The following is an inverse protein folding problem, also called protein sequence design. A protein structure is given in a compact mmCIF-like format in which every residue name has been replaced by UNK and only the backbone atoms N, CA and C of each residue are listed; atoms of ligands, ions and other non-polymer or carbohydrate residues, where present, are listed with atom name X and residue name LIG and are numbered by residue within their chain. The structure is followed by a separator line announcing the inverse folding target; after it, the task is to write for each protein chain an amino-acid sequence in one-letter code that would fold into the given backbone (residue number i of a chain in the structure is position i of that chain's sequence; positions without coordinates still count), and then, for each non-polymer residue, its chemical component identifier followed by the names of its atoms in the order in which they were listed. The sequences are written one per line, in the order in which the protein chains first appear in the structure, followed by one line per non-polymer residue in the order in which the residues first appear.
data_IF_283832569541
#
_entry.id   IF_283832569541
#
_cell.length_a   1.000
_cell.length_b   1.000
_cell.length_c   1.000
_cell.angle_alpha   90.00
_cell.angle_beta   90.00
_cell.angle_gamma   90.00
#
_symmetry.space_group_name_H-M   'P 1'
#
loop_
_entity.id
_entity.type
_entity.pdbx_description
1 polymer ?
#
# COMPACT_ATOMS: atom_id res chain seq x y z
N UNK A 1 83.98 -62.61 105.09
CA UNK A 1 84.08 -62.53 103.45
C UNK A 1 82.93 -62.31 102.78
N UNK A 2 83.02 -61.24 102.36
CA UNK A 2 82.61 -60.58 101.18
C UNK A 2 82.53 -61.86 100.02
N UNK A 3 82.07 -62.05 99.04
CA UNK A 3 81.55 -62.73 97.49
C UNK A 3 80.64 -62.25 96.46
N UNK A 4 82.21 -62.31 95.79
CA UNK A 4 81.41 -61.24 94.58
C UNK A 4 81.27 -62.11 92.96
N UNK A 5 80.47 -62.39 92.66
CA UNK A 5 80.15 -63.11 91.54
C UNK A 5 80.55 -62.45 90.31
N UNK A 6 80.92 -62.91 89.18
CA UNK A 6 81.54 -62.53 88.10
C UNK A 6 81.13 -61.69 86.78
N UNK A 7 81.47 -61.06 86.14
CA UNK A 7 80.79 -59.90 85.45
C UNK A 7 80.29 -60.79 83.94
N UNK A 8 79.43 -61.87 83.67
CA UNK A 8 78.74 -62.07 82.44
C UNK A 8 77.90 -61.10 81.76
N UNK A 9 78.53 -59.82 81.19
CA UNK A 9 77.81 -60.14 79.64
C UNK A 9 78.66 -58.43 79.32
N UNK A 10 78.51 -58.67 78.13
CA UNK A 10 79.21 -57.61 77.01
C UNK A 10 78.28 -56.60 76.42
N UNK A 11 78.04 -55.50 77.52
CA UNK A 11 77.30 -54.52 77.41
C UNK A 11 77.22 -53.97 75.76
N UNK A 12 76.32 -54.03 74.83
CA UNK A 12 76.96 -53.43 73.59
C UNK A 12 76.50 -52.18 73.76
N UNK A 13 76.83 -51.24 72.65
CA UNK A 13 76.95 -49.80 72.84
C UNK A 13 75.80 -49.35 73.37
N UNK A 14 76.02 -48.07 74.62
CA UNK A 14 75.29 -47.59 75.13
C UNK A 14 73.95 -47.07 74.44
N UNK A 15 72.67 -46.79 75.04
CA UNK A 15 71.78 -46.54 74.35
C UNK A 15 71.83 -44.78 74.47
N UNK A 16 72.57 -44.66 75.34
CA UNK A 16 73.24 -42.85 74.93
C UNK A 16 74.02 -43.01 73.34
N UNK A 17 74.71 -43.65 73.21
CA UNK A 17 75.49 -43.81 72.27
C UNK A 17 75.14 -43.88 70.92
N UNK A 18 73.64 -44.75 70.92
CA UNK A 18 72.87 -44.58 69.39
C UNK A 18 71.87 -43.27 69.39
N UNK A 19 71.54 -42.67 70.81
CA UNK A 19 70.78 -41.83 70.66
C UNK A 19 72.07 -40.33 70.13
N UNK A 20 73.34 -40.60 70.58
CA UNK A 20 73.82 -39.39 69.75
C UNK A 20 74.43 -39.72 68.68
N UNK A 21 74.26 -41.33 67.76
CA UNK A 21 74.89 -40.77 66.95
C UNK A 21 73.30 -40.80 65.97
N UNK A 22 71.95 -41.01 66.54
CA UNK A 22 71.04 -40.48 65.35
C UNK A 22 71.18 -38.83 65.65
N UNK A 23 70.89 -38.79 66.52
CA UNK A 23 71.05 -36.81 66.71
C UNK A 23 72.48 -36.15 65.47
N UNK A 24 73.55 -36.95 65.60
CA UNK A 24 74.82 -36.31 64.55
C UNK A 24 74.23 -36.56 63.38
N UNK A 25 73.39 -37.83 62.72
CA UNK A 25 73.10 -38.40 61.35
C UNK A 25 71.76 -37.25 61.15
N UNK A 26 70.69 -36.83 62.02
CA UNK A 26 69.79 -36.02 61.64
C UNK A 26 70.18 -34.59 61.59
N UNK A 27 71.35 -33.82 62.17
CA UNK A 27 72.21 -32.99 61.91
C UNK A 27 72.71 -32.58 60.78
N UNK A 28 73.49 -33.92 60.52
CA UNK A 28 73.90 -34.49 59.17
C UNK A 28 73.23 -34.14 57.45
N UNK A 29 71.73 -35.11 58.22
CA UNK A 29 71.02 -34.90 57.17
C UNK A 29 70.35 -33.58 56.79
N UNK A 30 70.11 -32.72 58.15
CA UNK A 30 69.76 -31.44 57.91
C UNK A 30 70.80 -30.27 57.19
N UNK A 31 72.09 -30.41 57.49
CA UNK A 31 72.99 -29.78 56.73
C UNK A 31 73.17 -30.17 55.66
N UNK A 32 73.17 -31.36 54.87
CA UNK A 32 72.99 -31.65 53.63
C UNK A 32 71.92 -30.79 53.27
N UNK A 33 70.90 -31.18 53.41
CA UNK A 33 69.91 -30.62 52.67
C UNK A 33 69.54 -29.06 52.73
N UNK A 34 70.28 -28.36 53.92
CA UNK A 34 70.71 -27.25 53.66
C UNK A 34 71.58 -26.32 52.70
N UNK A 35 72.71 -27.74 52.18
CA UNK A 35 74.26 -27.31 51.48
C UNK A 35 73.88 -27.71 49.98
N UNK A 36 72.64 -28.78 49.80
CA UNK A 36 72.18 -29.12 48.74
C UNK A 36 70.72 -29.11 48.51
N UNK A 37 70.34 -27.97 47.02
CA UNK A 37 69.26 -27.73 47.09
C UNK A 37 68.29 -28.81 46.30
N UNK A 38 68.55 -30.17 46.77
CA UNK A 38 67.82 -31.07 46.30
C UNK A 38 66.30 -31.37 46.47
N UNK A 39 66.20 -30.97 47.69
CA UNK A 39 64.66 -30.55 47.82
C UNK A 39 63.88 -29.75 46.89
N UNK A 40 64.59 -28.35 46.43
CA UNK A 40 63.98 -27.07 45.83
C UNK A 40 63.57 -28.27 44.11
N UNK A 41 64.47 -29.05 44.06
CA UNK A 41 64.50 -29.86 42.73
C UNK A 41 63.58 -30.93 42.60
N UNK A 42 63.48 -31.54 44.08
CA UNK A 42 62.83 -32.79 44.12
C UNK A 42 60.71 -32.03 43.89
N UNK A 43 60.61 -31.02 44.81
CA UNK A 43 59.23 -30.61 44.81
C UNK A 43 59.18 -29.40 43.58
N UNK A 44 60.19 -29.19 42.47
CA UNK A 44 60.12 -28.75 41.56
C UNK A 44 59.40 -29.45 40.34
N UNK A 45 59.92 -30.69 40.69
CA UNK A 45 59.52 -32.05 39.39
C UNK A 45 58.36 -32.13 39.86
N UNK A 46 58.01 -32.63 41.63
CA UNK A 46 57.10 -33.33 42.16
C UNK A 46 55.48 -31.92 41.35
N UNK A 47 56.09 -30.88 41.88
CA UNK A 47 55.00 -29.47 41.52
C UNK A 47 54.83 -29.81 39.81
N UNK A 48 55.66 -30.33 38.95
CA UNK A 48 55.38 -30.07 37.41
C UNK A 48 54.57 -31.44 37.49
N UNK A 49 55.06 -32.56 37.86
CA UNK A 49 53.97 -33.66 37.98
C UNK A 49 52.60 -33.74 38.30
N UNK A 50 52.35 -32.97 39.68
CA UNK A 50 50.89 -32.87 39.76
C UNK A 50 49.86 -31.81 39.14
N UNK A 51 50.69 -30.88 38.56
CA UNK A 51 50.30 -30.12 37.85
C UNK A 51 49.36 -30.24 37.19
N UNK A 52 49.20 -30.78 35.80
CA UNK A 52 48.13 -31.38 34.99
C UNK A 52 47.42 -31.97 36.20
N UNK A 53 47.70 -32.76 36.90
CA UNK A 53 46.50 -32.87 37.64
C UNK A 53 45.26 -32.21 38.62
N UNK A 54 46.12 -31.13 38.99
CA UNK A 54 45.70 -30.02 39.23
C UNK A 54 44.25 -29.71 38.59
N UNK A 55 44.99 -29.12 37.30
CA UNK A 55 44.21 -28.96 35.71
C UNK A 55 43.26 -29.61 36.09
N UNK A 56 43.27 -30.82 35.60
CA UNK A 56 41.97 -31.75 35.57
C UNK A 56 41.75 -31.70 36.89
N UNK A 57 41.30 -31.87 37.82
CA UNK A 57 40.62 -31.47 38.86
C UNK A 57 39.51 -30.38 39.35
N UNK A 58 40.31 -28.91 37.96
CA UNK A 58 39.61 -27.44 37.97
C UNK A 58 38.68 -27.47 36.79
N UNK A 59 39.25 -28.38 35.27
CA UNK A 59 38.73 -28.53 34.06
C UNK A 59 36.91 -28.68 34.59
N UNK A 60 36.27 -29.35 35.22
CA UNK A 60 34.88 -30.04 35.39
C UNK A 60 33.89 -28.78 36.21
N UNK A 61 34.65 -27.79 36.57
CA UNK A 61 34.14 -26.72 37.82
C UNK A 61 34.02 -25.47 36.27
N UNK A 62 34.83 -25.52 35.70
CA UNK A 62 35.32 -24.67 35.00
C UNK A 62 34.40 -24.89 33.23
N UNK A 63 34.34 -25.96 33.53
CA UNK A 63 33.47 -26.45 32.07
C UNK A 63 31.80 -26.12 32.21
N UNK A 64 31.46 -25.93 33.76
CA UNK A 64 30.27 -25.62 34.09
C UNK A 64 30.04 -24.33 34.43
N UNK A 65 30.53 -23.76 34.29
CA UNK A 65 30.51 -21.89 35.02
C UNK A 65 30.52 -21.46 33.05
N UNK A 66 31.48 -22.16 32.57
CA UNK A 66 31.34 -22.10 31.16
C UNK A 66 29.64 -22.38 29.97
N UNK A 67 29.43 -23.36 30.52
CA UNK A 67 28.53 -24.08 30.20
C UNK A 67 27.13 -22.93 30.75
N UNK A 68 27.05 -22.54 31.55
CA UNK A 68 25.88 -21.33 32.41
C UNK A 68 26.08 -20.08 31.19
N UNK A 69 27.58 -19.65 31.18
CA UNK A 69 27.83 -18.75 30.82
C UNK A 69 27.02 -18.40 29.41
N UNK A 70 27.47 -19.49 28.57
CA UNK A 70 27.22 -19.53 27.61
C UNK A 70 25.51 -19.60 27.27
N UNK A 71 24.62 -20.64 27.91
CA UNK A 71 23.38 -20.95 27.51
C UNK A 71 22.69 -19.20 28.18
N UNK A 72 22.99 -18.25 29.33
CA UNK A 72 22.75 -17.03 29.60
C UNK A 72 23.48 -15.75 28.34
N UNK A 73 24.37 -16.49 27.90
CA UNK A 73 24.68 -15.19 26.75
C UNK A 73 23.32 -15.63 25.34
N UNK A 74 23.25 -16.67 24.99
CA UNK A 74 22.38 -17.35 24.33
C UNK A 74 21.12 -16.52 24.53
N UNK A 75 20.05 -16.89 25.63
CA UNK A 75 18.87 -16.04 26.29
C UNK A 75 19.19 -14.44 25.81
N UNK A 76 20.37 -14.18 26.06
CA UNK A 76 20.35 -12.61 26.36
C UNK A 76 19.98 -12.15 24.38
N UNK A 77 20.71 -12.98 24.00
CA UNK A 77 20.82 -12.90 22.42
C UNK A 77 19.46 -12.93 21.96
N UNK A 78 18.67 -13.93 21.87
CA UNK A 78 17.68 -14.18 21.56
C UNK A 78 16.80 -13.22 22.35
N UNK A 79 16.42 -12.20 23.48
CA UNK A 79 16.20 -11.41 23.78
C UNK A 79 16.11 -10.20 22.94
N UNK A 80 17.53 -10.04 22.84
CA UNK A 80 17.93 -8.64 21.87
C UNK A 80 17.27 -8.67 20.17
N UNK A 81 17.29 -10.35 20.23
CA UNK A 81 16.99 -10.23 18.96
C UNK A 81 15.08 -9.90 18.64
N UNK A 82 14.83 -10.03 19.63
CA UNK A 82 13.43 -10.33 19.57
C UNK A 82 12.71 -8.74 19.96
N UNK A 83 13.74 -7.93 20.69
CA UNK A 83 13.54 -6.66 21.10
C UNK A 83 13.79 -6.04 19.91
N UNK A 84 14.75 -6.35 19.11
CA UNK A 84 15.46 -5.34 18.15
C UNK A 84 14.07 -5.53 16.87
N UNK A 85 13.55 -6.59 16.73
CA UNK A 85 12.12 -6.83 16.01
C UNK A 85 11.20 -6.16 16.21
N UNK A 86 10.56 -6.01 17.82
CA UNK A 86 9.80 -5.22 18.42
C UNK A 86 9.79 -4.28 17.70
N UNK A 87 10.97 -3.38 18.53
CA UNK A 87 11.65 -1.76 17.90
C UNK A 87 11.27 -1.85 16.60
N UNK A 88 11.71 -2.54 15.55
CA UNK A 88 11.91 -2.15 14.07
C UNK A 88 10.65 -2.51 13.50
N UNK A 89 9.75 -3.19 13.90
CA UNK A 89 8.28 -3.29 13.79
C UNK A 89 7.20 -2.10 14.49
N UNK A 90 7.67 -1.33 15.29
CA UNK A 90 6.88 -0.26 16.05
C UNK A 90 7.50 1.03 15.16
N UNK A 91 9.02 0.89 15.02
CA UNK A 91 9.15 1.78 13.63
C UNK A 91 9.19 1.76 12.34
N UNK A 92 8.48 0.64 11.93
CA UNK A 92 7.93 0.67 11.11
C UNK A 92 6.80 1.54 10.42
N UNK A 93 5.68 1.08 11.79
CA UNK A 93 4.30 1.75 12.02
C UNK A 93 4.32 3.06 11.94
N UNK A 94 5.59 4.05 12.81
CA UNK A 94 5.13 5.24 12.86
C UNK A 94 5.77 5.72 11.54
N UNK A 95 6.73 5.42 10.85
CA UNK A 95 7.39 5.41 9.48
C UNK A 95 6.03 5.75 8.58
N UNK A 96 5.13 4.85 8.41
CA UNK A 96 4.06 4.32 7.12
C UNK A 96 3.27 5.12 8.03
N UNK A 97 2.70 5.73 8.96
CA UNK A 97 1.80 6.79 9.57
C UNK A 97 2.33 7.67 9.43
N UNK A 98 3.72 8.36 9.45
CA UNK A 98 4.13 9.55 9.08
C UNK A 98 3.94 9.58 7.97
N UNK A 99 4.52 8.91 6.56
CA UNK A 99 4.33 8.89 5.44
C UNK A 99 2.99 9.07 5.05
N UNK A 100 1.61 9.14 5.36
CA UNK A 100 0.52 8.79 5.22
C UNK A 100 0.12 10.30 5.43
N UNK A 101 0.25 10.95 6.95
CA UNK A 101 -0.11 11.95 7.22
C UNK A 101 0.65 12.95 6.10
N UNK A 102 2.02 12.73 5.73
CA UNK A 102 2.61 13.65 4.38
C UNK A 102 1.85 13.87 3.12
N UNK A 103 1.59 12.21 2.91
CA UNK A 103 0.85 12.08 1.68
C UNK A 103 -0.53 12.76 2.05
N UNK A 104 -1.49 12.97 2.79
CA UNK A 104 -2.47 13.70 3.02
C UNK A 104 -2.76 14.96 3.32
N UNK A 105 -1.53 15.49 3.82
CA UNK A 105 -0.93 16.76 4.25
C UNK A 105 -1.28 17.35 2.43
N UNK A 106 -0.36 16.66 2.13
CA UNK A 106 0.03 17.45 0.73
C UNK A 106 -1.45 17.06 -0.08
N UNK A 107 -1.95 16.53 -0.38
CA UNK A 107 -3.11 16.16 -1.02
C UNK A 107 -4.52 17.18 -0.67
N UNK A 108 -4.42 17.84 0.90
CA UNK A 108 -5.13 18.69 1.36
C UNK A 108 -4.66 20.05 0.66
N UNK A 109 -3.97 20.43 1.12
CA UNK A 109 -2.85 21.79 0.33
C UNK A 109 -3.43 21.86 -1.18
N UNK A 110 -3.02 20.78 -2.33
CA UNK A 110 -3.25 20.70 -3.25
C UNK A 110 -4.96 20.96 -3.42
N UNK A 111 -5.91 20.36 -2.73
CA UNK A 111 -7.30 20.86 -2.68
C UNK A 111 -7.90 22.24 -2.24
N UNK A 112 -6.80 22.85 -1.06
CA UNK A 112 -7.27 24.28 -1.12
C UNK A 112 -7.34 25.13 -2.91
N UNK A 113 -5.67 24.80 -2.53
CA UNK A 113 -4.91 25.50 -4.24
C UNK A 113 -6.48 25.13 -4.77
N UNK A 114 -6.96 24.12 -5.47
CA UNK A 114 -7.81 24.02 -6.30
C UNK A 114 -9.27 25.09 -6.10
N UNK A 115 -9.69 24.86 -4.93
CA UNK A 115 -10.61 25.61 -4.29
C UNK A 115 -10.50 26.98 -4.40
N UNK A 116 -9.50 27.39 -4.36
CA UNK A 116 -9.02 29.16 -4.27
C UNK A 116 -9.16 29.57 -6.26
N UNK A 117 -8.90 28.48 -7.12
CA UNK A 117 -9.24 28.49 -8.58
C UNK A 117 -10.49 28.34 -9.06
N UNK A 118 -11.77 27.76 -8.57
CA UNK A 118 -12.84 27.48 -9.12
C UNK A 118 -13.53 28.89 -8.43
N UNK A 119 -14.82 28.31 -9.59
CA UNK A 119 -15.73 30.19 -9.79
C UNK A 119 -16.91 29.23 -8.82
N UNK A 120 -16.88 30.01 -7.55
CA UNK A 120 -18.19 29.64 -6.31
C UNK A 120 -17.89 28.82 -5.43
N UNK A 121 -18.70 28.58 -4.28
CA UNK A 121 -18.81 28.33 -2.78
C UNK A 121 -18.22 25.85 -3.05
N UNK A 122 -17.48 25.87 -2.82
CA UNK A 122 -17.09 24.59 -2.42
C UNK A 122 -17.35 23.95 -1.08
N UNK A 123 -17.66 22.87 -0.74
CA UNK A 123 -17.45 22.33 0.29
C UNK A 123 -16.30 20.83 0.14
N UNK A 124 -15.60 20.65 1.41
CA UNK A 124 -14.82 19.67 1.07
C UNK A 124 -15.46 18.14 2.13
N UNK A 125 -15.57 17.17 1.31
CA UNK A 125 -16.21 16.43 1.77
C UNK A 125 -14.63 14.85 2.16
N UNK A 126 -15.14 13.61 2.86
CA UNK A 126 -14.00 12.55 2.66
C UNK A 126 -15.20 11.85 2.35
N UNK A 127 -14.29 10.43 1.53
CA UNK A 127 -14.96 9.28 1.46
C UNK A 127 -14.57 8.34 2.57
N UNK A 128 -16.16 8.20 2.87
CA UNK A 128 -16.15 6.90 3.43
C UNK A 128 -16.07 5.45 3.74
N UNK A 129 -16.67 4.83 2.22
CA UNK A 129 -16.75 3.79 1.47
C UNK A 129 -16.97 3.83 0.12
N UNK A 130 -16.06 2.83 -0.58
CA UNK A 130 -17.02 2.68 -2.02
C UNK A 130 -18.19 1.84 -2.08
N UNK A 131 -19.22 1.79 -2.62
CA UNK A 131 -20.14 0.45 -2.14
C UNK A 131 -19.98 -0.59 -3.05
N UNK A 132 -19.95 -1.68 -2.68
CA UNK A 132 -19.65 -2.47 -3.19
C UNK A 132 -20.86 -3.37 -4.02
N UNK A 133 -20.97 -2.80 -5.05
CA UNK A 133 -21.74 -3.29 -6.27
C UNK A 133 -20.62 -3.91 -7.69
N UNK A 134 -21.20 -4.49 -8.01
CA UNK A 134 -20.78 -5.24 -9.30
C UNK A 134 -20.58 -4.48 -10.85
N UNK A 135 -22.07 -3.92 -11.04
CA UNK A 135 -22.51 -3.29 -11.89
C UNK A 135 -22.08 -1.72 -12.11
N UNK A 136 -22.69 -0.99 -10.90
CA UNK A 136 -22.35 0.59 -10.63
C UNK A 136 -21.30 1.14 -9.83
N UNK A 137 -20.90 2.23 -9.79
CA UNK A 137 -19.32 2.39 -9.32
C UNK A 137 -20.02 3.87 -8.54
N UNK A 138 -20.09 3.40 -7.42
CA UNK A 138 -20.62 5.00 -6.37
C UNK A 138 -20.06 5.22 -5.15
N UNK A 139 -19.68 5.64 -4.69
CA UNK A 139 -18.94 6.27 -3.16
C UNK A 139 -19.79 7.07 -2.43
N UNK A 140 -19.92 7.25 -0.94
CA UNK A 140 -20.43 7.66 0.08
C UNK A 140 -19.76 8.58 0.68
N UNK A 141 -19.85 9.77 0.85
CA UNK A 141 -19.30 11.03 1.38
C UNK A 141 -19.96 11.25 3.18
N UNK A 142 -19.04 12.26 3.62
CA UNK A 142 -19.43 12.74 5.01
C UNK A 142 -20.14 13.83 5.10
N UNK A 143 -20.87 14.48 3.81
CA UNK A 143 -21.45 15.52 3.50
C UNK A 143 -23.43 14.91 3.24
N UNK A 144 -23.81 15.62 3.86
CA UNK A 144 -25.43 15.48 3.83
C UNK A 144 -26.13 16.56 2.96
N UNK A 145 -27.55 16.75 3.18
CA UNK A 145 -28.85 17.74 3.20
C UNK A 145 -28.40 18.31 4.47
N UNK A 146 -27.95 18.56 5.91
CA UNK A 146 -27.61 19.68 6.98
C UNK A 146 -26.53 20.40 6.58
N UNK A 147 -25.41 19.62 5.38
CA UNK A 147 -24.65 20.23 5.13
C UNK A 147 -25.15 21.50 4.03
N UNK A 148 -25.99 21.58 2.77
CA UNK A 148 -26.25 21.34 2.01
C UNK A 148 -26.21 21.57 0.67
N UNK A 149 -25.84 20.10 1.04
CA UNK A 149 -25.04 18.72 -0.49
C UNK A 149 -26.85 18.64 -0.82
N UNK A 150 -26.76 18.61 -2.31
CA UNK A 150 -27.85 18.57 -3.17
C UNK A 150 -27.70 17.15 -3.94
N UNK A 151 -29.17 16.72 -4.34
CA UNK A 151 -28.61 15.71 -5.22
C UNK A 151 -28.42 16.56 -6.98
N UNK A 152 -27.42 16.04 -8.11
CA UNK A 152 -27.04 16.88 -8.62
C UNK A 152 -25.61 17.35 -8.88
N UNK A 153 -25.51 18.29 -8.09
CA UNK A 153 -24.25 18.89 -7.61
C UNK A 153 -22.64 17.87 -8.18
N UNK A 154 -22.52 18.42 -8.90
CA UNK A 154 -21.12 17.59 -9.21
C UNK A 154 -19.88 17.78 -8.45
N UNK A 155 -18.66 16.43 -8.46
CA UNK A 155 -17.88 16.11 -7.41
C UNK A 155 -16.55 16.01 -8.13
N UNK A 156 -16.02 16.75 -7.60
CA UNK A 156 -14.37 17.00 -8.38
C UNK A 156 -13.24 17.01 -7.00
N UNK A 157 -11.99 16.83 -8.13
CA UNK A 157 -10.21 16.63 -7.00
C UNK A 157 -9.78 17.40 -7.37
N UNK A 158 -8.39 17.51 -7.12
CA UNK A 158 -7.95 18.42 -7.44
C UNK A 158 -6.68 18.23 -8.94
N UNK A 159 -7.07 16.70 -9.75
CA UNK A 159 -6.81 16.92 -11.04
C UNK A 159 -8.21 17.00 -12.11
N UNK A 160 -9.54 17.38 -11.21
CA UNK A 160 -10.49 17.30 -12.28
C UNK A 160 -11.99 16.66 -11.61
N UNK A 161 -12.54 16.46 -12.29
CA UNK A 161 -13.90 15.73 -12.16
C UNK A 161 -13.55 14.30 -11.65
N UNK A 162 -14.88 14.11 -10.56
CA UNK A 162 -14.61 12.63 -10.28
C UNK A 162 -15.90 12.00 -10.50
N UNK A 163 -17.13 13.06 -10.01
CA UNK A 163 -18.58 12.06 -10.14
C UNK A 163 -19.80 13.16 -9.65
N UNK A 164 -20.48 12.46 -9.62
CA UNK A 164 -22.26 13.80 -9.32
C UNK A 164 -22.81 13.20 -8.23
N UNK A 165 -23.44 14.24 -7.66
CA UNK A 165 -24.21 13.56 -6.04
C UNK A 165 -25.42 12.97 -6.44
N UNK A 166 -25.75 11.66 -6.63
CA UNK A 166 -26.90 11.61 -7.00
C UNK A 166 -28.23 11.07 -5.82
N UNK A 167 -27.77 10.58 -4.98
CA UNK A 167 -28.60 10.55 -3.44
C UNK A 167 -27.88 11.60 -2.47
N UNK A 168 -28.87 11.99 -1.68
CA UNK A 168 -28.43 12.90 -0.32
C UNK A 168 -29.42 12.40 0.70
N UNK A 169 -28.73 11.91 1.46
CA UNK A 169 -29.17 11.39 3.68
C UNK A 169 -28.95 12.91 3.99
N UNK A 170 -29.30 12.74 4.97
CA UNK A 170 -28.86 14.03 6.43
C UNK A 170 -27.91 14.01 6.97
N UNK A 171 -26.79 13.47 6.84
CA UNK A 171 -25.65 13.24 7.13
C UNK A 171 -24.33 12.63 6.12
N UNK A 172 -24.91 12.08 5.08
CA UNK A 172 -24.35 11.30 4.09
C UNK A 172 -24.84 11.67 2.68
N UNK A 173 -23.93 11.61 1.43
CA UNK A 173 -24.57 11.76 0.46
C UNK A 173 -23.66 10.65 -0.93
N UNK A 174 -24.31 9.65 -1.52
CA UNK A 174 -23.76 8.86 -2.74
C UNK A 174 -23.61 9.42 -3.69
N UNK A 175 -22.17 9.47 -4.33
CA UNK A 175 -22.21 10.17 -5.30
C UNK A 175 -21.63 8.82 -6.35
N UNK A 176 -21.97 8.75 -7.80
CA UNK A 176 -21.99 7.92 -9.03
C UNK A 176 -20.25 8.77 -9.70
N UNK A 177 -19.28 7.99 -10.13
CA UNK A 177 -18.63 8.11 -10.25
C UNK A 177 -18.60 8.28 -11.90
N UNK A 178 -17.87 8.99 -12.56
CA UNK A 178 -17.82 9.17 -14.27
C UNK A 178 -17.32 8.08 -14.35
N UNK A 179 -17.02 6.91 -14.11
CA UNK A 179 -16.63 5.91 -14.61
C UNK A 179 -17.59 4.60 -14.92
N UNK A 180 -18.55 4.85 -14.33
CA UNK A 180 -19.89 4.55 -14.28
C UNK A 180 -20.60 4.33 -15.60
N UNK A 181 -21.23 2.61 -15.37
CA UNK A 181 -21.93 3.15 -17.30
C UNK A 181 -23.37 3.75 -17.76
N UNK A 182 -24.12 4.30 -16.20
CA UNK A 182 -24.72 5.39 -16.79
C UNK A 182 -24.24 6.53 -16.35
N UNK A 183 -23.50 6.87 -15.79
CA UNK A 183 -23.02 8.35 -16.02
C UNK A 183 -22.29 8.62 -17.40
N UNK A 184 -22.96 9.77 -17.53
CA UNK A 184 -22.46 10.78 -18.88
C UNK A 184 -22.42 12.03 -18.28
N UNK A 185 -21.01 12.28 -19.25
CA UNK A 185 -20.36 13.68 -18.97
C UNK A 185 -20.32 14.52 -20.47
N UNK A 186 -21.08 15.87 -20.33
CA UNK A 186 -20.95 16.99 -21.43
C UNK A 186 -19.64 17.58 -21.77
N UNK A 187 -18.59 16.96 -22.54
CA UNK A 187 -16.76 17.68 -22.80
C UNK A 187 -17.02 18.45 -24.06
N UNK A 188 -15.42 18.82 -23.58
CA UNK A 188 -15.03 19.40 -24.78
C UNK A 188 -13.78 19.37 -25.32
N UNK A 189 -13.02 18.94 -26.46
CA UNK A 189 -11.45 18.93 -26.18
C UNK A 189 -11.15 20.19 -26.39
N UNK A 190 -9.96 20.14 -25.39
CA UNK A 190 -9.52 21.63 -25.09
C UNK A 190 -8.32 21.86 -26.06
N UNK A 191 -8.09 21.28 -27.05
CA UNK A 191 -7.49 21.75 -28.68
C UNK A 191 -8.27 22.65 -29.47
N UNK A 192 -9.25 22.14 -29.75
CA UNK A 192 -10.22 22.30 -30.96
C UNK A 192 -11.80 22.96 -30.46
N UNK A 193 -12.16 22.57 -29.33
CA UNK A 193 -13.50 23.26 -28.99
C UNK A 193 -14.43 22.17 -29.24
N UNK A 194 -13.95 20.67 -29.79
CA UNK A 194 -15.05 19.79 -30.57
C UNK A 194 -15.86 19.42 -29.32
N UNK A 195 -17.17 19.69 -29.05
CA UNK A 195 -18.43 19.09 -28.18
C UNK A 195 -18.52 17.50 -27.92
N UNK A 196 -18.48 17.08 -27.51
CA UNK A 196 -19.06 15.15 -26.99
C UNK A 196 -19.45 15.12 -25.67
N UNK A 197 -20.24 13.30 -25.82
CA UNK A 197 -20.81 13.10 -24.53
C UNK A 197 -19.88 11.68 -24.29
N UNK A 198 -19.07 11.91 -22.65
CA UNK A 198 -18.41 10.87 -22.41
C UNK A 198 -19.21 10.14 -21.61
N UNK A 199 -19.04 8.93 -21.92
CA UNK A 199 -19.82 7.82 -20.72
C UNK A 199 -18.88 6.83 -20.09
N UNK A 200 -19.23 6.32 -18.61
CA UNK A 200 -18.02 5.49 -18.43
C UNK A 200 -18.20 4.28 -18.93
N UNK A 201 -17.12 3.17 -18.80
CA UNK A 201 -17.09 2.18 -19.21
C UNK A 201 -16.79 0.75 -18.01
N UNK A 202 -17.75 1.13 -16.84
CA UNK A 202 -17.89 0.69 -15.56
C UNK A 202 -16.95 0.32 -15.53
N UNK A 203 -16.74 -1.53 -14.89
CA UNK A 203 -15.45 -2.20 -14.88
C UNK A 203 -13.77 -1.60 -15.28
N UNK A 204 -13.83 -1.24 -16.61
CA UNK A 204 -12.44 -0.85 -16.84
C UNK A 204 -11.80 0.15 -16.39
N UNK A 205 -12.83 1.04 -15.89
CA UNK A 205 -12.50 2.51 -15.30
C UNK A 205 -12.38 3.46 -16.41
N UNK A 206 -12.25 3.42 -17.50
CA UNK A 206 -11.71 4.34 -18.53
C UNK A 206 -13.21 4.95 -19.22
N UNK A 207 -13.45 5.78 -20.12
CA UNK A 207 -14.64 6.30 -20.52
C UNK A 207 -14.49 6.65 -22.28
N UNK A 208 -15.35 6.39 -22.51
CA UNK A 208 -15.63 6.07 -24.01
C UNK A 208 -16.45 7.73 -24.29
N UNK A 209 -16.04 7.94 -25.34
CA UNK A 209 -16.79 8.84 -25.77
C UNK A 209 -17.74 8.06 -27.08
N UNK A 210 -18.93 8.32 -26.72
CA UNK A 210 -20.09 7.48 -28.10
C UNK A 210 -20.40 8.38 -29.42
N UNK A 211 -20.58 8.13 -30.31
CA UNK A 211 -21.68 9.61 -31.38
C UNK A 211 -20.44 10.63 -32.16
N UNK A 212 -19.41 10.00 -31.95
CA UNK A 212 -18.08 11.00 -32.83
C UNK A 212 -18.87 11.13 -34.30
N UNK A 213 -18.04 11.75 -34.83
CA UNK A 213 -18.10 11.81 -36.02
C UNK A 213 -16.91 10.86 -36.81
N UNK A 214 -17.39 10.45 -38.13
CA UNK A 214 -15.91 9.90 -38.30
C UNK A 214 -14.63 10.89 -38.40
N UNK A 215 -15.04 11.51 -39.26
CA UNK A 215 -13.75 13.04 -39.82
C UNK A 215 -14.13 13.77 -38.57
N UNK A 216 -13.75 13.71 -37.24
CA UNK A 216 -13.94 14.42 -35.85
C UNK A 216 -11.80 14.91 -35.33
N UNK A 217 -11.61 15.59 -35.77
CA UNK A 217 -10.35 15.96 -34.91
C UNK A 217 -9.99 15.60 -33.65
N UNK A 218 -9.96 14.22 -33.12
CA UNK A 218 -9.42 13.90 -32.11
C UNK A 218 -8.11 13.19 -31.95
N UNK A 219 -7.12 13.67 -31.35
CA UNK A 219 -6.03 13.13 -31.25
C UNK A 219 -5.57 12.35 -30.43
N UNK A 220 -4.54 11.00 -29.97
CA UNK A 220 -4.03 10.53 -28.86
C UNK A 220 -3.48 11.37 -28.20
N UNK A 221 -3.86 11.96 -26.74
CA UNK A 221 -3.08 12.50 -25.78
C UNK A 221 -4.08 14.37 -25.83
N UNK A 222 -4.82 14.09 -26.33
CA UNK A 222 -5.91 15.39 -25.88
C UNK A 222 -6.75 15.28 -24.82
N UNK A 223 -6.89 16.22 -24.05
CA UNK A 223 -7.35 16.91 -22.96
C UNK A 223 -9.34 17.10 -23.46
N UNK A 224 -9.85 16.33 -22.68
CA UNK A 224 -11.09 16.86 -22.56
C UNK A 224 -11.50 17.49 -21.15
N UNK A 225 -12.23 18.36 -21.16
CA UNK A 225 -12.63 19.25 -20.08
C UNK A 225 -14.45 19.33 -20.17
N UNK A 226 -14.75 19.83 -19.30
CA UNK A 226 -16.06 19.93 -19.31
C UNK A 226 -16.77 20.79 -20.18
N UNK A 227 -18.40 21.25 -20.84
CA UNK A 227 -18.48 21.94 -21.78
C UNK A 227 -19.53 22.77 -21.12
N UNK A 228 -19.83 22.42 -20.31
CA UNK A 228 -20.31 23.72 -19.69
C UNK A 228 -21.72 23.40 -19.92
N UNK A 229 -22.24 23.18 -20.80
CA UNK A 229 -23.83 23.24 -21.87
C UNK A 229 -25.22 22.60 -20.91
N UNK A 230 -25.04 21.78 -20.19
CA UNK A 230 -25.89 21.31 -19.09
C UNK A 230 -26.07 22.25 -18.33
N UNK A 231 -25.31 23.24 -17.77
CA UNK A 231 -25.69 23.98 -16.51
C UNK A 231 -25.91 23.51 -14.72
N UNK A 232 -25.08 21.57 -15.06
CA UNK A 232 -24.61 21.24 -13.90
C UNK A 232 -23.22 20.99 -13.64
N UNK A 233 -22.12 20.91 -14.90
CA UNK A 233 -20.69 21.16 -14.26
C UNK A 233 -20.28 22.89 -14.68
N UNK A 234 -19.45 23.70 -14.11
CA UNK A 234 -18.97 24.63 -14.58
C UNK A 234 -18.12 24.15 -15.62
N UNK A 235 -18.04 25.12 -17.09
CA UNK A 235 -16.85 24.41 -18.23
C UNK A 235 -15.73 24.93 -17.31
N UNK A 236 -14.60 24.08 -18.25
CA UNK A 236 -13.31 23.90 -17.87
C UNK A 236 -12.32 23.05 -16.98
N UNK A 237 -13.45 22.14 -16.13
CA UNK A 237 -12.99 21.11 -15.43
C UNK A 237 -12.45 20.14 -16.33
N UNK A 238 -11.30 19.55 -15.77
CA UNK A 238 -10.62 18.26 -16.25
C UNK A 238 -11.50 17.34 -16.01
N UNK A 239 -11.30 16.52 -17.07
CA UNK A 239 -12.28 15.25 -17.09
C UNK A 239 -11.02 13.83 -17.26
N UNK A 240 -10.51 13.77 -18.45
CA UNK A 240 -10.04 13.05 -19.00
C UNK A 240 -9.14 13.08 -20.39
N UNK A 241 -8.15 12.21 -20.24
CA UNK A 241 -7.29 12.48 -21.44
C UNK A 241 -7.52 11.25 -22.59
N UNK A 242 -7.37 11.03 -23.91
CA UNK A 242 -7.69 10.83 -24.97
C UNK A 242 -6.62 9.53 -25.21
N UNK A 243 -6.91 8.08 -24.42
CA UNK A 243 -5.72 7.15 -25.10
C UNK A 243 -5.80 6.53 -26.10
N UNK A 244 -7.13 6.62 -27.13
CA UNK A 244 -7.04 5.81 -27.97
C UNK A 244 -8.40 6.19 -29.03
N UNK A 245 -8.05 6.39 -30.16
CA UNK A 245 -9.62 6.91 -31.47
C UNK A 245 -9.25 5.12 -32.23
N UNK A 246 -10.58 5.47 -32.38
CA UNK A 246 -11.24 3.90 -33.14
C UNK A 246 -12.16 4.48 -34.13
N UNK A 247 -11.42 4.98 -35.47
CA UNK A 247 -11.83 5.19 -36.58
C UNK A 247 -12.74 3.79 -37.37
N UNK A 248 -13.95 3.38 -36.92
CA UNK A 248 -14.60 2.65 -37.69
C UNK A 248 -15.00 2.97 -39.04
N UNK A 249 -14.19 2.15 -40.09
CA UNK A 249 -15.00 2.45 -41.57
C UNK A 249 -16.32 1.85 -41.98
N UNK A 250 -16.78 0.98 -41.48
CA UNK A 250 -18.28 0.14 -41.55
C UNK A 250 -18.84 1.24 -40.23
N UNK A 251 -18.61 1.69 -39.68
CA UNK A 251 -19.75 1.99 -38.55
C UNK A 251 -20.24 3.47 -38.61
N UNK A 252 -21.04 4.01 -38.36
CA UNK A 252 -21.62 5.36 -38.43
C UNK A 252 -21.17 6.19 -37.57
N UNK A 253 -20.06 5.84 -36.51
CA UNK A 253 -19.52 6.96 -35.61
C UNK A 253 -18.41 6.39 -34.89
N UNK A 254 -17.86 6.91 -34.94
CA UNK A 254 -16.22 6.89 -34.49
C UNK A 254 -16.68 6.47 -32.79
N UNK A 255 -15.58 5.73 -31.98
CA UNK A 255 -15.64 5.32 -30.77
C UNK A 255 -13.83 5.62 -29.63
N UNK A 256 -13.89 6.79 -29.12
CA UNK A 256 -12.56 6.96 -28.68
C UNK A 256 -13.04 6.83 -27.22
N UNK A 257 -11.84 5.87 -26.95
CA UNK A 257 -11.34 5.65 -25.39
C UNK A 257 -10.57 6.76 -24.90
N UNK A 258 -10.92 7.09 -23.53
CA UNK A 258 -10.41 8.07 -22.91
C UNK A 258 -10.33 7.30 -21.15
N UNK A 259 -9.13 7.87 -20.79
CA UNK A 259 -8.28 7.69 -19.47
C UNK A 259 -8.60 9.00 -18.42
N UNK A 260 -9.81 8.63 -17.15
CA UNK A 260 -9.78 9.80 -16.44
C UNK A 260 -8.61 10.43 -15.62
N UNK A 261 -8.38 11.82 -15.67
CA UNK A 261 -7.38 12.37 -14.87
C UNK A 261 -7.52 12.37 -12.99
N UNK A 262 -8.77 12.75 -12.82
CA UNK A 262 -9.38 12.32 -11.62
C UNK A 262 -9.73 10.86 -10.83
N UNK A 263 -9.61 10.17 -10.06
CA UNK A 263 -10.43 9.49 -9.08
C UNK A 263 -10.37 9.20 -7.74
N UNK A 264 -11.01 8.07 -7.64
CA UNK A 264 -10.58 7.90 -5.81
C UNK A 264 -9.78 7.01 -5.30
N UNK A 265 -9.20 6.65 -6.05
CA UNK A 265 -7.69 5.43 -5.95
C UNK A 265 -6.90 6.08 -5.17
N UNK A 266 -6.50 7.21 -4.97
CA UNK A 266 -5.46 7.68 -4.83
C UNK A 266 -5.99 8.82 -3.61
N UNK A 267 -6.86 8.91 -3.67
CA UNK A 267 -7.01 10.27 -2.77
C UNK A 267 -8.81 10.15 -2.12
N UNK A 268 -8.88 10.37 -0.85
CA UNK A 268 -9.96 10.32 0.46
C UNK A 268 -10.63 11.21 0.08
N UNK A 269 -9.99 12.76 0.07
CA UNK A 269 -11.04 13.64 0.34
C UNK A 269 -11.09 14.83 -1.31
N UNK A 270 -12.31 14.79 -1.52
CA UNK A 270 -13.15 15.64 -2.26
C UNK A 270 -13.86 16.37 -2.73
N UNK A 271 -13.76 17.54 -3.53
CA UNK A 271 -14.80 19.12 -3.28
C UNK A 271 -15.72 18.86 -3.95
N UNK A 272 -17.10 18.96 -3.42
CA UNK A 272 -18.45 19.24 -3.87
C UNK A 272 -18.71 20.74 -4.44
N UNK A 273 -19.17 21.12 -5.69
CA UNK A 273 -19.26 22.62 -6.06
C UNK A 273 -21.02 22.21 -5.40
N UNK A 274 -20.96 23.68 -4.79
CA UNK A 274 -22.56 23.95 -4.18
C UNK A 274 -22.98 25.09 -5.09
N UNK A 275 -22.60 25.76 -5.76
CA UNK A 275 -23.01 26.96 -6.49
C UNK A 275 -22.11 26.23 -8.30
N UNK A 276 -23.72 26.17 -8.68
CA UNK A 276 -23.62 25.97 -10.36
C UNK A 276 -23.63 27.44 -10.88
N UNK A 277 -22.96 28.12 -12.02
CA UNK A 277 -22.92 29.12 -12.28
C UNK A 277 -24.39 29.72 -12.98
N UNK A 278 -25.18 30.90 -12.58
CA UNK A 278 -26.26 31.36 -12.49
C UNK A 278 -27.02 31.32 -14.07
N UNK A 279 -27.68 30.32 -14.20
CA UNK A 279 -27.85 30.40 -16.19
C UNK A 279 -29.01 31.23 -16.09
N UNK A 280 -28.59 32.05 -16.97
CA UNK A 280 -29.98 32.94 -17.26
C UNK A 280 -31.36 32.44 -17.63
N UNK A 281 -31.85 33.25 -16.48
CA UNK A 281 -33.73 33.02 -16.67
C UNK A 281 -33.95 32.58 -18.18
N UNK A 282 -34.34 31.25 -18.87
CA UNK A 282 -34.79 31.10 -20.18
C UNK A 282 -35.96 32.22 -20.56
N UNK A 283 -35.44 32.64 -21.66
CA UNK A 283 -36.30 33.65 -21.87
C UNK A 283 -37.99 33.33 -21.79
N UNK A 284 -38.69 34.04 -21.65
CA UNK A 284 -40.26 33.25 -21.05
C UNK A 284 -40.60 33.14 -22.66
N UNK A 285 -41.42 31.41 -23.05
CA UNK A 285 -41.65 31.19 -24.07
C UNK A 285 -42.92 32.07 -24.67
N UNK A 286 -42.70 32.91 -25.63
CA UNK A 286 -43.52 33.85 -26.28
C UNK A 286 -45.02 32.81 -26.37
N UNK A 287 -45.88 33.15 -25.74
CA UNK A 287 -47.26 32.46 -25.77
C UNK A 287 -47.82 32.54 -27.25
N UNK A 288 -47.60 31.13 -27.66
CA UNK A 288 -47.87 30.82 -29.13
C UNK A 288 -49.87 31.19 -29.04
N UNK A 289 -50.26 32.39 -29.24
CA UNK A 289 -51.28 33.02 -28.76
C UNK A 289 -52.33 32.16 -29.88
N UNK A 290 -52.86 31.53 -29.60
CA UNK A 290 -53.83 30.59 -30.28
C UNK A 290 -55.29 31.27 -31.10
N UNK A 291 -55.08 30.97 -31.98
CA UNK A 291 -55.91 31.91 -32.75
C UNK A 291 -57.49 31.92 -32.40
N UNK A 292 -58.30 32.92 -31.96
CA UNK A 292 -59.62 33.29 -31.36
C UNK A 292 -59.87 32.38 -32.50
N UNK A 293 -61.10 31.44 -32.71
CA UNK A 293 -62.05 31.61 -33.73
C UNK A 293 -63.10 32.33 -33.24
N UNK A 294 -63.23 33.47 -33.94
CA UNK A 294 -64.56 34.43 -34.12
C UNK A 294 -65.34 33.32 -35.12
N UNK A 295 -66.53 32.76 -34.38
CA UNK A 295 -67.27 32.22 -35.01
C UNK A 295 -68.52 33.19 -34.78
N UNK A 296 -68.86 33.80 -36.64
CA UNK A 296 -69.95 34.25 -36.75
C UNK A 296 -71.23 33.49 -37.05
N UNK A 297 -72.36 33.93 -36.01
CA UNK A 297 -73.68 33.26 -36.90
C UNK A 297 -74.70 33.58 -38.17
N UNK A 298 -74.72 32.26 -38.74
CA UNK A 298 -75.85 32.09 -38.88
C UNK A 298 -76.47 30.83 -38.97
N UNK A 299 -77.89 31.13 -39.36
CA UNK A 299 -78.98 30.34 -38.99
C UNK A 299 -79.38 29.51 -40.21
N UNK A 300 -79.54 28.30 -40.40
CA UNK A 300 -80.65 27.84 -41.72
C UNK A 300 -81.34 25.69 -40.85
N UNK A 301 -82.44 25.45 -41.38
CA UNK A 301 -83.01 24.80 -40.72
C UNK A 301 -82.62 23.20 -40.76
N UNK A 302 -83.62 22.39 -40.01
CA UNK A 302 -83.82 20.99 -40.38
C UNK A 302 -83.09 19.70 -40.57
N UNK A 303 -83.26 18.56 -40.34
CA UNK A 303 -83.13 16.94 -40.07
C UNK A 303 -84.05 16.30 -41.39
N UNK A 304 -83.78 14.64 -41.56
CA UNK A 304 -83.15 14.13 -40.69
C UNK A 304 -82.19 12.78 -41.43
N UNK A 305 -81.64 11.99 -40.29
CA UNK A 305 -80.50 10.47 -39.77
C UNK A 305 -80.95 9.87 -41.27
N UNK A 306 -79.96 9.00 -41.52
CA UNK A 306 -79.89 7.94 -41.33
C UNK A 306 -78.24 7.30 -41.51
N UNK A 307 -77.22 6.00 -41.30
CA UNK A 307 -77.87 5.26 -40.54
C UNK A 307 -76.48 4.49 -39.75
N UNK A 308 -76.96 3.48 -39.01
CA UNK A 308 -75.83 1.92 -38.69
C UNK A 308 -74.61 2.75 -38.61
N UNK A 309 -73.82 2.41 -37.15
CA UNK A 309 -72.38 1.31 -37.06
C UNK A 309 -72.88 -0.07 -37.11
N UNK A 310 -72.22 -1.56 -36.80
CA UNK A 310 -70.89 -0.80 -35.93
C UNK A 310 -69.94 -2.32 -36.76
N UNK A 311 -68.65 -2.25 -36.00
CA UNK A 311 -67.81 -3.24 -35.76
C UNK A 311 -67.95 -4.71 -36.21
N UNK A 312 -65.84 -5.22 -36.58
CA UNK A 312 -65.25 -6.43 -35.92
C UNK A 312 -64.36 -6.71 -36.32
N UNK A 313 -63.11 -7.83 -36.19
CA UNK A 313 -62.76 -8.92 -36.35
C UNK A 313 -61.71 -9.35 -36.72
N UNK A 314 -60.63 -9.46 -36.00
CA UNK A 314 -60.12 -10.71 -36.76
C UNK A 314 -58.81 -10.73 -37.71
N UNK A 315 -57.65 -10.28 -36.90
CA UNK A 315 -56.58 -11.37 -37.49
C UNK A 315 -56.17 -12.89 -36.78
N UNK A 316 -55.24 -13.89 -36.90
CA UNK A 316 -54.34 -13.98 -38.33
C UNK A 316 -54.75 -15.05 -39.24
N UNK A 317 -54.37 -15.19 -40.39
CA UNK A 317 -54.05 -16.56 -41.09
C UNK A 317 -52.07 -16.98 -41.61
N UNK A 318 -51.86 -18.10 -41.69
CA UNK A 318 -50.51 -18.18 -41.97
C UNK A 318 -50.04 -19.47 -43.10
N UNK A 319 -48.79 -19.14 -43.36
CA UNK A 319 -48.09 -19.84 -44.46
C UNK A 319 -48.91 -20.89 -45.75
N UNK A 320 -47.55 -21.65 -46.54
CA UNK A 320 -46.88 -21.76 -46.82
C UNK A 320 -46.17 -21.33 -47.89
N UNK A 321 -44.93 -21.45 -48.70
CA UNK A 321 -43.85 -22.31 -48.61
C UNK A 321 -42.93 -22.06 -49.25
N UNK A 322 -41.39 -22.87 -49.29
CA UNK A 322 -40.07 -22.33 -50.06
C UNK A 322 -38.61 -22.65 -50.13
N UNK A 323 -38.90 -24.37 -50.40
CA UNK A 323 -37.60 -24.87 -50.02
C UNK A 323 -38.07 -26.29 -51.28
N UNK A 324 -36.78 -27.00 -51.65
CA UNK A 324 -35.38 -27.58 -51.18
C UNK A 324 -34.49 -27.57 -52.12
N UNK A 325 -33.13 -28.20 -51.56
CA UNK A 325 -32.23 -28.97 -51.98
C UNK A 325 -31.49 -28.39 -52.78
N UNK A 326 -29.54 -29.39 -53.00
CA UNK A 326 -29.16 -29.92 -51.81
C UNK A 326 -27.61 -30.23 -52.58
N UNK A 327 -26.64 -30.50 -51.54
CA UNK A 327 -25.46 -31.11 -51.58
C UNK A 327 -24.41 -30.65 -50.61
N UNK A 328 -24.02 -31.04 -49.74
CA UNK A 328 -23.38 -32.67 -49.52
C UNK A 328 -21.97 -32.77 -49.84
N UNK A 329 -21.02 -32.96 -49.28
CA UNK A 329 -20.61 -33.55 -47.90
C UNK A 329 -19.22 -33.19 -47.12
N UNK A 330 -18.74 -34.07 -46.45
CA UNK A 330 -17.06 -34.74 -45.77
C UNK A 330 -16.09 -34.04 -45.31
N UNK A 331 -16.07 -34.34 -43.74
CA UNK A 331 -15.46 -34.49 -43.02
C UNK A 331 -13.97 -35.56 -43.25
N UNK A 332 -13.60 -36.10 -42.54
CA UNK A 332 -12.52 -35.90 -41.45
C UNK A 332 -11.02 -35.42 -41.64
N UNK A 333 -10.39 -35.10 -39.85
CA UNK A 333 -8.98 -35.41 -39.96
C UNK A 333 -8.39 -34.52 -39.25
N UNK A 334 -7.57 -34.33 -38.35
CA UNK A 334 -6.85 -35.05 -37.30
C UNK A 334 -5.13 -35.12 -37.86
N UNK A 335 -4.19 -34.10 -37.05
CA UNK A 335 -3.67 -34.40 -36.69
C UNK A 335 -2.65 -33.27 -35.84
N UNK A 336 -1.76 -34.09 -34.65
CA UNK A 336 -0.93 -32.98 -34.06
C UNK A 336 0.42 -34.31 -33.64
N UNK A 337 1.33 -33.93 -33.01
CA UNK A 337 2.07 -32.96 -33.03
C UNK A 337 3.58 -32.55 -33.49
N UNK A 338 4.12 -31.75 -33.53
CA UNK A 338 5.66 -31.38 -33.22
C UNK A 338 6.51 -29.78 -32.65
N UNK A 339 7.08 -30.25 -31.68
CA UNK A 339 8.15 -29.36 -31.57
C UNK A 339 8.95 -28.87 -32.71
N UNK A 340 9.83 -27.83 -32.07
CA UNK A 340 10.60 -27.32 -32.94
C UNK A 340 11.30 -26.75 -31.89
N UNK A 341 13.02 -26.81 -31.29
CA UNK A 341 13.45 -25.68 -30.87
C UNK A 341 14.96 -24.99 -31.58
N UNK A 342 15.47 -23.98 -31.36
CA UNK A 342 16.80 -24.03 -31.04
C UNK A 342 17.03 -22.73 -29.95
N UNK A 343 17.71 -22.69 -28.85
CA UNK A 343 19.00 -23.06 -28.69
C UNK A 343 20.16 -22.40 -28.95
N UNK A 344 20.78 -21.59 -27.74
CA UNK A 344 21.51 -20.15 -27.57
C UNK A 344 21.73 -19.64 -26.25
N UNK A 345 21.98 -20.11 -25.19
CA UNK A 345 23.57 -20.22 -25.14
C UNK A 345 24.22 -19.51 -24.47
N UNK A 346 24.65 -19.13 -23.52
CA UNK A 346 26.01 -18.49 -22.33
C UNK A 346 24.91 -17.06 -22.37
N UNK A 347 25.52 -15.98 -21.46
CA UNK A 347 26.62 -16.21 -20.18
C UNK A 347 26.13 -16.21 -18.66
N UNK A 348 26.50 -16.74 -17.86
CA UNK A 348 26.71 -16.42 -16.96
C UNK A 348 28.38 -16.04 -16.33
N UNK A 349 28.44 -15.08 -15.83
CA UNK A 349 29.30 -15.07 -14.15
C UNK A 349 28.62 -14.54 -12.95
N UNK A 350 28.78 -15.25 -11.68
CA UNK A 350 30.03 -15.69 -11.11
C UNK A 350 30.47 -14.85 -10.45
N UNK A 351 29.83 -15.47 -9.30
CA UNK A 351 29.89 -14.99 -7.52
C UNK A 351 31.74 -14.82 -7.57
N UNK A 352 32.60 -13.40 -6.70
CA UNK A 352 33.31 -13.91 -5.93
C UNK A 352 33.26 -12.26 -4.76
N UNK A 353 33.27 -12.39 -3.40
CA UNK A 353 33.17 -11.62 -2.44
C UNK A 353 34.91 -10.83 -2.76
N UNK A 354 34.60 -9.46 -1.90
CA UNK A 354 36.00 -8.74 -2.00
C UNK A 354 36.10 -8.54 -0.35
N UNK A 355 36.74 -8.81 0.50
CA UNK A 355 37.04 -8.42 1.67
C UNK A 355 38.27 -7.24 1.44
N UNK A 356 38.08 -6.63 2.30
CA UNK A 356 39.15 -5.88 2.54
C UNK A 356 38.47 -4.43 4.13
N UNK A 357 38.97 -5.09 5.40
CA UNK A 357 38.30 -3.59 6.47
C UNK A 357 39.72 -2.33 5.87
N UNK A 358 38.90 -1.15 6.80
CA UNK A 358 39.52 0.32 7.05
C UNK A 358 38.84 0.69 8.25
N UNK A 359 39.10 1.41 9.07
CA UNK A 359 39.11 1.80 10.52
C UNK A 359 38.27 2.70 10.54
N UNK A 360 37.91 3.71 11.25
CA UNK A 360 37.09 4.69 12.03
C UNK A 360 37.70 6.15 11.50
N UNK A 361 36.66 7.04 11.00
CA UNK A 361 36.91 7.88 10.56
C UNK A 361 36.54 9.07 12.01
N UNK A 362 37.51 9.93 12.74
CA UNK A 362 37.19 10.82 14.00
C UNK A 362 36.38 11.34 14.05
N UNK A 363 35.85 11.90 15.01
CA UNK A 363 34.76 13.52 15.00
C UNK A 363 35.62 14.56 14.85
N UNK A 364 35.10 16.11 14.73
CA UNK A 364 35.49 16.87 15.65
C UNK A 364 34.18 17.98 15.96
N UNK A 365 34.51 18.51 16.80
CA UNK A 365 34.12 20.45 16.79
C UNK A 365 32.52 20.01 17.68
N UNK A 366 32.23 20.16 18.70
CA UNK A 366 31.74 21.41 19.62
C UNK A 366 30.94 22.48 18.97
N UNK A 367 29.80 22.74 19.08
CA UNK A 367 28.89 23.88 18.89
C UNK A 367 27.95 24.04 20.15
N UNK A 368 28.49 24.77 21.13
CA UNK A 368 27.86 25.53 22.32
C UNK A 368 26.27 25.91 22.26
N UNK A 369 25.35 25.77 22.79
CA UNK A 369 23.97 26.50 22.72
C UNK A 369 23.82 26.89 23.57
N UNK A 370 24.04 28.11 24.90
CA UNK A 370 23.95 28.56 26.32
C UNK A 370 21.78 28.69 26.05
N UNK A 371 22.02 28.23 27.26
CA UNK A 371 20.51 27.68 28.02
C UNK A 371 20.59 29.55 28.36
N UNK A 372 19.87 30.33 28.31
CA UNK A 372 19.28 31.14 29.20
C UNK A 372 18.06 30.84 30.33
N UNK A 373 18.65 31.49 31.70
CA UNK A 373 17.70 31.22 32.84
C UNK A 373 17.18 32.37 33.40
N UNK A 374 15.93 32.62 34.26
CA UNK A 374 15.32 33.42 34.42
C UNK A 374 14.32 33.96 33.23
N UNK A 375 12.90 34.61 33.59
CA UNK A 375 12.57 34.78 34.93
C UNK A 375 11.12 34.60 35.37
N UNK A 376 10.99 34.42 36.64
CA UNK A 376 9.60 34.26 37.68
C UNK A 376 9.60 35.19 37.72
N UNK A 377 8.52 36.60 37.59
CA UNK A 377 7.80 37.41 38.44
C UNK A 377 6.50 37.21 38.25
N UNK A 378 6.19 37.74 39.67
CA UNK A 378 4.52 37.42 39.61
C UNK A 378 3.30 38.77 39.29
N UNK A 379 2.33 38.67 38.61
CA UNK A 379 0.85 39.10 39.32
C UNK A 379 0.05 38.34 38.61
#
# INVERSE_FOLDING_TARGET
MEYSPPPLFKQGASARAKMMIFACISIALLLVDSRLDGLKIARQVAGTVLYPVQVVALLPRDAMVHMGNYFSSLSALEKQVSELKQQQIAMSQTLQQAQRTQAENSQLRKLLEAREKLPGKTMLGEILYDARDVFTRKVILDRGSQQGVKAGLPVIDNQGVVGQVTRVFPFTSEVTLLTDKEQAIPVQVLRNGLRSIAYGRGQSGYLDLRFMEPNADVVVGDILVTSGIDGVYPAGLAVARVTQVENNANGAFGRIVCQPLAGIQRNTQLLILMSLPEMPPRPPAEEVVKPVKKKKEAKDAAAPAAATAPASGGAPAARPAGTPAAAAATTPGATAPATTTPAGRAVVPATAPATRPAAPATAPAAAAVTRPAATQEAR
#
